data_IF_374463291849
#
_entry.id   IF_374463291849
#
_cell.length_a   1.000
_cell.length_b   1.000
_cell.length_c   1.000
_cell.angle_alpha   90.00
_cell.angle_beta   90.00
_cell.angle_gamma   90.00
#
_symmetry.space_group_name_H-M   'P 1'
#
loop_
_entity.id
_entity.type
_entity.pdbx_description
1 polymer ?
#
# COMPACT_ATOMS: atom_id res chain seq x y z
N UNK A 1 46.34 -15.83 -1.94
CA UNK A 1 44.89 -15.19 -1.88
C UNK A 1 44.01 -16.23 -3.05
N UNK A 2 43.28 -16.92 -3.36
CA UNK A 2 42.93 -17.69 -4.13
C UNK A 2 42.66 -16.48 -5.46
N UNK A 3 41.78 -16.75 -6.01
CA UNK A 3 41.53 -15.65 -7.52
C UNK A 3 40.21 -15.25 -6.94
N UNK A 4 39.61 -16.39 -6.27
CA UNK A 4 38.31 -16.49 -5.96
C UNK A 4 38.19 -15.58 -5.07
N UNK A 5 38.80 -15.50 -3.84
CA UNK A 5 38.74 -14.50 -2.52
C UNK A 5 39.06 -12.72 -3.02
N UNK A 6 40.11 -12.92 -4.22
CA UNK A 6 40.43 -11.39 -5.17
C UNK A 6 39.02 -10.91 -5.40
N UNK A 7 38.22 -11.37 -6.58
CA UNK A 7 37.11 -11.22 -6.89
C UNK A 7 36.06 -10.95 -5.57
N UNK A 8 36.08 -11.61 -4.86
CA UNK A 8 35.06 -11.18 -3.62
C UNK A 8 35.33 -10.27 -3.10
N UNK A 9 36.34 -10.27 -2.45
CA UNK A 9 36.88 -8.73 -2.01
C UNK A 9 36.78 -7.32 -2.72
N UNK A 10 37.00 -7.20 -4.13
CA UNK A 10 36.47 -6.43 -5.35
C UNK A 10 35.29 -6.21 -5.93
N UNK A 11 34.45 -7.10 -5.62
CA UNK A 11 33.17 -7.14 -5.92
C UNK A 11 32.13 -6.49 -4.62
N UNK A 12 32.30 -6.98 -3.52
CA UNK A 12 32.08 -6.22 -1.97
C UNK A 12 32.61 -4.42 -2.38
N UNK A 13 33.74 -4.30 -2.38
CA UNK A 13 34.08 -2.82 -2.71
C UNK A 13 32.90 -2.10 -3.65
N UNK A 14 33.13 -2.81 -4.64
CA UNK A 14 32.16 -2.12 -5.99
C UNK A 14 30.91 -2.09 -5.09
N UNK A 15 30.78 -2.72 -4.62
CA UNK A 15 28.74 -2.91 -4.14
C UNK A 15 28.74 -2.15 -2.47
N UNK A 16 29.88 -1.00 -2.60
CA UNK A 16 29.57 -0.69 -1.14
C UNK A 16 28.68 0.93 -1.16
N UNK A 17 28.92 1.22 -1.94
CA UNK A 17 27.84 2.57 -2.33
C UNK A 17 25.94 1.83 -1.98
N UNK A 18 25.89 0.83 -3.03
CA UNK A 18 24.74 -0.05 -2.82
C UNK A 18 24.75 -0.32 -1.72
N UNK A 19 25.59 -0.96 -0.37
CA UNK A 19 25.46 -1.73 0.97
C UNK A 19 25.16 -0.03 1.60
N UNK A 20 25.64 0.77 1.10
CA UNK A 20 25.53 2.49 2.26
C UNK A 20 23.77 2.81 1.69
N UNK A 21 23.52 3.18 0.20
CA UNK A 21 22.25 3.57 0.14
C UNK A 21 21.33 2.86 0.37
N UNK A 22 20.93 2.41 0.31
CA UNK A 22 20.06 0.45 0.42
C UNK A 22 20.08 0.67 1.83
N UNK A 23 20.65 0.59 2.80
CA UNK A 23 20.94 0.96 4.15
C UNK A 23 20.62 1.98 4.88
N UNK A 24 20.79 2.77 4.60
CA UNK A 24 20.29 4.76 4.68
C UNK A 24 18.74 4.78 4.13
N UNK A 25 17.95 3.83 3.24
CA UNK A 25 17.12 4.21 2.74
C UNK A 25 16.24 3.48 3.95
N UNK A 26 15.96 2.37 3.99
CA UNK A 26 15.65 1.68 5.48
C UNK A 26 15.79 2.19 7.09
N UNK A 27 17.31 2.46 6.97
CA UNK A 27 17.01 3.15 8.11
C UNK A 27 16.23 4.71 8.54
N UNK A 28 16.26 5.16 7.26
CA UNK A 28 15.72 6.29 7.00
C UNK A 28 14.39 6.16 7.21
N UNK A 29 13.55 5.15 7.02
CA UNK A 29 11.63 5.24 7.04
C UNK A 29 11.98 4.84 8.31
N UNK A 30 12.45 3.69 9.03
CA UNK A 30 12.55 3.75 10.61
C UNK A 30 12.94 4.51 11.58
N UNK A 31 14.02 5.50 11.26
CA UNK A 31 14.68 6.30 11.82
C UNK A 31 13.69 7.64 12.20
N UNK A 32 12.61 8.04 10.80
CA UNK A 32 11.48 9.08 10.76
C UNK A 32 10.52 8.48 11.56
N UNK A 33 10.19 7.42 11.87
CA UNK A 33 9.00 6.86 12.59
C UNK A 33 9.33 6.79 13.97
N UNK A 34 10.69 6.28 14.68
CA UNK A 34 10.99 6.53 15.80
C UNK A 34 11.37 7.53 16.76
N UNK A 35 12.09 8.75 15.73
CA UNK A 35 12.95 9.63 16.17
C UNK A 35 12.33 11.11 15.63
N UNK A 36 12.82 10.81 14.46
CA UNK A 36 12.19 12.18 14.00
C UNK A 36 10.56 12.65 13.64
N UNK A 37 9.68 12.02 13.55
CA UNK A 37 8.32 12.07 13.08
C UNK A 37 7.48 10.88 14.14
N UNK A 38 7.63 10.88 15.19
CA UNK A 38 6.63 9.91 15.72
C UNK A 38 5.42 10.33 15.61
N UNK A 39 4.94 11.10 15.18
CA UNK A 39 3.31 10.93 14.99
C UNK A 39 2.98 10.46 13.98
N UNK A 40 4.12 9.65 13.21
CA UNK A 40 3.70 8.35 12.50
C UNK A 40 2.97 7.32 12.82
N UNK A 41 3.46 6.81 13.95
CA UNK A 41 3.61 5.67 15.12
C UNK A 41 2.05 6.74 16.22
N UNK A 42 1.84 7.86 16.41
CA UNK A 42 0.32 7.47 17.21
C UNK A 42 -0.56 7.57 16.37
N UNK A 43 -1.28 6.54 16.90
CA UNK A 43 -2.97 6.16 16.44
C UNK A 43 -3.86 7.67 16.44
N UNK A 44 -3.69 8.52 16.99
CA UNK A 44 -4.34 9.64 16.75
C UNK A 44 -3.63 11.01 15.96
N UNK A 45 -2.59 10.70 15.91
CA UNK A 45 -2.39 11.79 14.63
C UNK A 45 -2.66 11.45 13.44
N UNK A 46 -3.11 12.44 12.36
CA UNK A 46 -3.24 12.22 11.09
C UNK A 46 -2.37 12.29 9.91
N UNK A 47 -1.04 11.97 10.61
CA UNK A 47 0.28 11.10 9.84
C UNK A 47 0.24 9.82 10.49
N UNK A 48 -0.27 9.31 11.53
CA UNK A 48 -0.50 7.64 11.72
C UNK A 48 -0.41 6.95 10.44
N UNK A 49 0.39 5.54 10.25
CA UNK A 49 0.56 5.01 9.63
C UNK A 49 -0.46 4.15 9.12
N UNK A 50 -1.35 4.37 9.76
CA UNK A 50 -2.91 3.11 9.28
C UNK A 50 -3.44 3.93 7.84
N UNK A 51 -3.46 4.98 8.29
CA UNK A 51 -4.02 6.35 6.90
C UNK A 51 -3.40 5.72 5.72
N UNK A 52 -1.91 5.55 5.75
CA UNK A 52 -1.27 5.08 4.38
C UNK A 52 -1.68 3.45 4.20
N UNK A 53 -1.45 2.59 5.37
CA UNK A 53 -2.11 1.46 4.88
C UNK A 53 -3.09 1.04 4.34
N UNK A 54 -4.25 1.93 5.22
CA UNK A 54 -5.50 1.53 4.52
C UNK A 54 -5.85 2.22 3.03
N UNK A 55 -5.04 3.50 2.72
CA UNK A 55 -5.29 3.73 1.00
C UNK A 55 -4.41 2.88 0.08
N UNK A 56 -3.56 1.61 0.69
CA UNK A 56 -2.68 0.58 -0.05
C UNK A 56 -4.18 -0.25 -0.93
N UNK A 57 -4.97 -0.13 0.20
CA UNK A 57 -5.57 -1.35 0.05
C UNK A 57 -6.39 -1.79 -1.20
N UNK A 58 -7.10 -0.70 -2.14
CA UNK A 58 -8.07 -0.94 -3.41
C UNK A 58 -7.39 -1.68 -4.59
N UNK A 59 -5.36 -0.84 -4.71
CA UNK A 59 -5.15 -1.88 -5.80
C UNK A 59 -3.77 -2.48 -5.65
N UNK A 60 -4.03 -2.67 -4.16
CA UNK A 60 -3.18 -4.42 -3.26
C UNK A 60 -3.51 -5.20 -4.52
N UNK A 61 -2.49 -6.25 -4.91
CA UNK A 61 -2.54 -7.45 -5.86
C UNK A 61 -2.30 -8.90 -4.77
N UNK A 62 -2.75 -9.70 -5.39
CA UNK A 62 -2.07 -11.04 -4.69
C UNK A 62 -3.09 -11.77 -3.31
N UNK A 63 -4.24 -10.84 -3.42
CA UNK A 63 -5.20 -10.89 -2.18
C UNK A 63 -4.39 -10.18 -0.86
N UNK A 64 -3.64 -9.47 -0.51
CA UNK A 64 -2.88 -8.11 -0.02
C UNK A 64 -4.03 -7.36 0.68
N UNK A 65 -4.56 -7.03 -0.37
CA UNK A 65 -6.06 -6.33 0.25
C UNK A 65 -6.45 -6.43 1.17
N UNK A 66 -6.70 -7.85 1.06
CA UNK A 66 -7.77 -8.59 2.55
C UNK A 66 -6.82 -8.87 3.62
N UNK A 67 -5.67 -9.41 3.36
CA UNK A 67 -4.84 -9.23 4.50
C UNK A 67 -4.35 -7.75 5.19
N UNK A 68 -4.41 -6.53 4.56
CA UNK A 68 -4.39 -5.10 4.86
C UNK A 68 -6.02 -4.59 5.99
N UNK A 69 -6.99 -4.85 5.06
CA UNK A 69 -8.38 -5.09 5.56
C UNK A 69 -8.57 -5.55 6.89
N UNK A 70 -7.46 -7.10 7.15
CA UNK A 70 -8.06 -7.67 8.26
C UNK A 70 -7.19 -7.13 9.41
N UNK A 71 -6.38 -6.45 9.24
CA UNK A 71 -5.13 -5.99 10.11
C UNK A 71 -5.67 -5.12 10.47
N UNK A 72 -6.60 -3.84 9.52
CA UNK A 72 -7.07 -2.71 9.58
C UNK A 72 -8.05 -2.46 11.13
N UNK A 73 -8.78 -3.91 10.79
CA UNK A 73 -10.10 -4.19 11.93
C UNK A 73 -9.69 -4.47 13.00
N UNK A 74 -8.12 -5.17 13.29
CA UNK A 74 -8.39 -5.08 14.50
C UNK A 74 -6.77 -4.65 14.80
N UNK A 75 -6.86 -3.39 15.74
CA UNK A 75 -6.10 -2.41 16.05
C UNK A 75 -4.56 -3.31 17.14
N UNK A 76 -4.95 -3.74 17.85
CA UNK A 76 -3.93 -4.60 18.32
C UNK A 76 -2.97 -4.98 17.53
N UNK A 77 -3.26 -5.83 16.53
CA UNK A 77 -2.75 -6.84 15.47
C UNK A 77 -2.06 -5.47 14.70
N UNK A 78 -2.68 -4.40 13.92
CA UNK A 78 -2.39 -3.00 12.72
C UNK A 78 -1.30 -2.52 13.89
N UNK A 79 -1.35 -2.05 15.01
CA UNK A 79 -0.60 -1.27 15.53
C UNK A 79 1.01 -1.91 16.31
N UNK A 80 0.79 -3.53 16.61
CA UNK A 80 2.22 -4.19 16.40
C UNK A 80 3.07 -4.70 15.35
N UNK A 81 1.82 -4.71 14.21
CA UNK A 81 2.29 -4.83 13.00
C UNK A 81 3.40 -3.59 12.12
N UNK A 82 2.77 -2.11 12.25
CA UNK A 82 3.51 -0.76 12.00
C UNK A 82 4.69 -1.07 12.89
N UNK A 83 4.43 -1.49 14.16
CA UNK A 83 5.61 -1.02 15.30
C UNK A 83 6.77 -2.58 14.16
N UNK A 84 6.47 -3.29 14.21
CA UNK A 84 7.65 -4.28 13.56
C UNK A 84 7.76 -4.49 12.25
N UNK A 85 7.37 -4.04 11.66
CA UNK A 85 7.71 -3.37 9.95
C UNK A 85 8.92 -2.21 10.34
N UNK A 86 8.29 -0.89 11.16
CA UNK A 86 9.23 0.30 11.46
C UNK A 86 10.72 -0.28 12.34
N UNK A 87 10.51 -1.44 13.12
CA UNK A 87 11.94 -2.23 13.81
C UNK A 87 12.52 -2.67 12.55
N UNK A 88 12.23 -3.23 11.74
CA UNK A 88 12.41 -4.40 10.66
C UNK A 88 13.56 -3.24 9.77
N UNK A 89 13.09 -2.29 9.32
CA UNK A 89 13.94 -1.06 8.42
C UNK A 89 14.62 -0.75 9.35
N UNK A 90 14.64 -0.13 10.65
CA UNK A 90 15.76 0.93 10.98
C UNK A 90 16.85 -0.42 11.34
N UNK A 91 16.69 -1.43 11.88
CA UNK A 91 17.58 -2.47 12.48
C UNK A 91 18.05 -3.01 11.17
N UNK A 92 17.50 -3.09 9.98
CA UNK A 92 18.37 -3.96 8.45
C UNK A 92 18.89 -2.47 7.97
N UNK A 93 18.36 -2.00 8.21
CA UNK A 93 18.87 -0.14 7.61
C UNK A 93 20.45 -0.51 8.17
N UNK A 94 20.19 0.05 9.21
CA UNK A 94 21.96 0.05 10.33
C UNK A 94 22.73 -1.34 10.10
N UNK A 95 22.11 -2.49 10.05
CA UNK A 95 22.84 -3.47 10.21
C UNK A 95 23.61 -3.41 8.32
N UNK A 96 22.88 -2.84 7.13
CA UNK A 96 23.47 -2.58 6.17
C UNK A 96 24.45 -1.69 6.15
N UNK A 97 24.02 -0.22 7.26
CA UNK A 97 25.40 0.63 7.13
C UNK A 97 26.80 0.15 7.44
N UNK A 98 26.72 -0.39 8.51
CA UNK A 98 27.78 -1.32 9.42
C UNK A 98 28.46 -2.29 8.42
N UNK A 99 27.71 -3.29 8.06
CA UNK A 99 27.71 -4.32 7.11
C UNK A 99 27.85 -5.49 8.38
N UNK A 100 26.48 -5.31 9.20
CA UNK A 100 26.80 -6.47 9.90
C UNK A 100 25.50 -7.48 9.39
N UNK A 101 25.55 -8.35 9.71
CA UNK A 101 24.60 -9.85 9.05
C UNK A 101 24.16 -9.03 7.44
N UNK A 102 24.76 -8.80 6.85
CA UNK A 102 24.69 -8.26 5.50
C UNK A 102 23.44 -8.87 4.44
N UNK A 103 23.84 -10.39 4.79
CA UNK A 103 22.75 -11.28 4.03
C UNK A 103 21.62 -11.23 4.27
N UNK A 104 21.09 -11.51 5.78
CA UNK A 104 20.08 -11.44 6.98
C UNK A 104 19.25 -9.83 6.36
N UNK A 105 19.95 -9.10 6.58
CA UNK A 105 19.94 -7.41 6.20
C UNK A 105 19.17 -7.47 4.77
N UNK A 106 20.04 -8.11 4.57
CA UNK A 106 19.85 -7.99 2.76
C UNK A 106 18.14 -8.75 2.29
N UNK A 107 17.96 -9.98 2.72
CA UNK A 107 16.84 -10.88 2.73
C UNK A 107 15.70 -9.94 3.16
N UNK A 108 16.05 -9.20 4.52
CA UNK A 108 14.90 -8.62 5.12
C UNK A 108 14.47 -7.07 4.74
N UNK A 109 15.33 -6.47 3.89
CA UNK A 109 14.67 -5.49 3.11
C UNK A 109 14.51 -6.40 1.63
N UNK A 110 14.95 -7.27 1.02
CA UNK A 110 14.37 -7.61 -0.05
C UNK A 110 12.92 -7.96 0.02
N UNK A 111 12.56 -8.79 1.19
CA UNK A 111 11.00 -8.61 1.43
C UNK A 111 10.07 -8.06 1.45
N UNK A 112 10.78 -6.93 2.73
CA UNK A 112 9.53 -5.60 2.70
C UNK A 112 9.85 -5.01 1.00
N UNK A 113 10.52 -4.93 0.28
CA UNK A 113 10.34 -4.29 -0.78
C UNK A 113 9.61 -5.15 -1.81
N UNK A 114 9.49 -6.57 -1.73
CA UNK A 114 8.33 -6.97 -2.53
C UNK A 114 6.82 -6.75 -1.58
N UNK A 115 6.85 -7.02 -0.53
CA UNK A 115 5.73 -6.81 0.29
C UNK A 115 4.87 -4.87 0.09
N UNK A 116 6.21 -4.00 -0.15
CA UNK A 116 5.64 -2.69 -0.33
C UNK A 116 5.55 -2.68 -1.99
N UNK A 117 6.30 -3.75 -2.95
CA UNK A 117 5.47 -3.54 -4.89
C UNK A 117 4.06 -3.95 -4.62
N UNK A 118 3.08 -4.95 -3.76
CA UNK A 118 2.24 -5.71 -4.04
C UNK A 118 1.37 -4.79 -3.23
N UNK A 119 1.52 -4.35 -2.42
CA UNK A 119 0.32 -3.06 -1.65
C UNK A 119 0.59 -1.67 -2.12
N UNK A 120 1.39 -1.24 -2.50
CA UNK A 120 1.55 0.41 -2.71
C UNK A 120 1.61 0.44 -4.68
N UNK A 121 2.49 -0.78 -4.93
CA UNK A 121 2.62 -0.59 -6.03
C UNK A 121 2.18 0.22 -7.33
N UNK A 122 1.04 0.82 -6.99
CA UNK A 122 -0.19 1.09 -7.80
C UNK A 122 -0.37 2.58 -7.97
N UNK A 123 0.22 3.21 -6.39
CA UNK A 123 -0.01 4.16 -5.46
C UNK A 123 0.82 4.87 -6.91
N UNK A 124 0.90 6.32 -7.10
CA UNK A 124 1.59 6.97 -8.30
C UNK A 124 0.87 7.49 -9.37
N UNK A 125 0.29 8.94 -8.82
CA UNK A 125 -0.11 9.52 -10.30
C UNK A 125 0.50 10.15 -11.44
N UNK A 126 1.80 10.18 -11.66
CA UNK A 126 2.87 10.61 -12.27
C UNK A 126 3.47 9.27 -12.64
N UNK A 127 4.02 9.71 -11.66
CA UNK A 127 5.75 8.54 -11.56
C UNK A 127 5.34 7.98 -10.51
N UNK A 128 5.24 5.93 -10.70
CA UNK A 128 4.63 4.86 -10.39
C UNK A 128 6.13 5.23 -9.20
N UNK A 129 5.56 5.81 -8.24
CA UNK A 129 7.09 6.25 -7.31
C UNK A 129 7.22 5.20 -6.26
N UNK A 130 6.10 4.48 -5.82
CA UNK A 130 6.21 3.24 -5.05
C UNK A 130 7.06 2.28 -5.70
N UNK A 131 6.52 1.83 -6.54
CA UNK A 131 7.12 0.72 -7.55
C UNK A 131 8.46 0.85 -7.65
N UNK A 132 8.68 1.84 -8.24
CA UNK A 132 9.54 2.19 -8.76
C UNK A 132 10.69 2.15 -7.52
N UNK A 133 10.75 2.91 -6.72
CA UNK A 133 11.72 2.59 -5.44
C UNK A 133 11.58 1.48 -4.97
N UNK A 134 10.56 0.70 -4.90
CA UNK A 134 10.69 -0.78 -4.43
C UNK A 134 11.04 -1.82 -5.41
N UNK A 135 10.95 -1.63 -6.52
CA UNK A 135 11.93 -2.13 -7.22
C UNK A 135 13.35 -2.10 -7.55
N UNK A 136 13.62 -1.03 -7.93
CA UNK A 136 15.18 -0.71 -7.37
C UNK A 136 15.77 -1.59 -5.75
N UNK A 137 15.02 -0.94 -4.71
CA UNK A 137 15.80 -1.36 -3.48
C UNK A 137 15.63 -3.04 -3.61
N UNK A 138 14.70 -3.53 -4.20
CA UNK A 138 14.72 -5.39 -4.22
C UNK A 138 15.84 -5.83 -5.41
N UNK A 139 16.55 -4.89 -6.28
CA UNK A 139 17.46 -5.58 -6.99
C UNK A 139 18.72 -5.02 -6.36
N UNK A 140 18.70 -3.88 -5.62
CA UNK A 140 19.95 -3.76 -4.49
C UNK A 140 19.83 -5.05 -3.65
N UNK A 141 18.88 -5.34 -3.03
CA UNK A 141 18.64 -6.43 -1.98
C UNK A 141 19.26 -7.34 -2.50
N UNK A 142 18.91 -8.03 -3.33
CA UNK A 142 19.44 -9.39 -4.38
C UNK A 142 20.85 -9.26 -4.17
N UNK A 143 21.37 -8.48 -4.98
CA UNK A 143 22.90 -8.03 -5.02
C UNK A 143 23.40 -8.09 -3.81
N UNK A 144 23.20 -7.44 -2.48
CA UNK A 144 23.20 -7.55 -1.27
C UNK A 144 23.32 -9.24 -0.30
N UNK A 145 22.35 -9.69 -0.89
CA UNK A 145 21.90 -11.24 -0.81
C UNK A 145 23.06 -12.31 -0.98
N UNK A 146 23.27 -11.75 -2.38
CA UNK A 146 24.17 -12.56 -3.18
C UNK A 146 25.77 -12.56 -2.48
N UNK A 147 26.26 -11.04 -2.42
CA UNK A 147 27.82 -10.61 -2.75
C UNK A 147 27.81 -10.46 -1.29
N UNK A 148 26.98 -10.52 -0.21
CA UNK A 148 27.24 -10.07 1.51
C UNK A 148 28.68 -8.54 1.19
N UNK A 149 28.19 -8.70 2.36
CA UNK A 149 29.76 -7.37 2.52
C UNK A 149 31.20 -8.07 2.61
N UNK A 150 31.68 -7.44 1.41
CA UNK A 150 33.41 -8.17 1.62
C UNK A 150 34.43 -7.32 2.60
N UNK A 151 34.96 -6.19 2.11
CA UNK A 151 35.55 -5.21 3.06
C UNK A 151 34.74 -4.76 3.50
N UNK A 152 35.59 -3.52 4.82
CA UNK A 152 35.06 -2.26 5.50
C UNK A 152 33.28 -3.12 6.01
N UNK A 153 33.37 -4.31 6.81
CA UNK A 153 31.94 -4.21 7.29
C UNK A 153 32.30 -5.03 8.46
N UNK A 154 31.67 -4.81 9.26
CA UNK A 154 31.40 -6.00 10.91
C UNK A 154 31.81 -6.83 10.44
N UNK A 155 30.31 -7.83 9.65
CA UNK A 155 30.84 -9.42 9.26
C UNK A 155 32.27 -9.68 9.12
N UNK A 156 33.39 -9.44 8.10
CA UNK A 156 34.68 -9.26 8.02
C UNK A 156 35.71 -9.07 9.33
N UNK A 157 35.05 -7.65 10.17
CA UNK A 157 36.02 -8.16 11.31
C UNK A 157 36.08 -8.93 12.57
N UNK A 158 34.36 -9.77 12.36
CA UNK A 158 34.14 -11.02 12.92
C UNK A 158 34.60 -11.96 11.96
N UNK A 159 34.93 -12.06 10.85
CA UNK A 159 35.92 -13.37 10.57
C UNK A 159 36.67 -13.37 10.61
N UNK A 160 37.72 -12.05 11.13
CA UNK A 160 39.51 -12.00 11.05
C UNK A 160 39.34 -12.27 12.25
N UNK A 161 38.69 -11.91 13.55
CA UNK A 161 38.57 -12.00 15.24
C UNK A 161 38.41 -13.21 15.24
N UNK A 162 37.74 -13.87 15.08
CA UNK A 162 37.17 -15.06 15.46
C UNK A 162 36.65 -15.82 14.06
N UNK A 163 37.65 -16.86 13.05
CA UNK A 163 37.54 -17.72 11.79
C UNK A 163 37.12 -18.63 12.29
N UNK A 164 36.58 -19.22 13.66
CA UNK A 164 35.73 -20.24 13.59
C UNK A 164 34.38 -20.48 13.89
N UNK A 165 34.09 -18.74 13.49
CA UNK A 165 32.66 -18.71 12.97
C UNK A 165 32.62 -18.82 11.48
N UNK A 166 33.29 -18.99 10.80
CA UNK A 166 33.56 -18.90 9.35
C UNK A 166 33.17 -20.47 9.07
N UNK A 167 33.56 -21.89 9.72
CA UNK A 167 33.49 -23.07 9.50
C UNK A 167 31.22 -23.44 10.12
N UNK A 168 30.89 -22.50 10.81
CA UNK A 168 29.32 -22.62 11.02
C UNK A 168 28.81 -22.04 9.76
N UNK A 169 27.54 -22.90 9.52
CA UNK A 169 26.59 -22.56 8.14
C UNK A 169 25.92 -21.48 8.53
N UNK A 170 25.18 -21.28 9.76
CA UNK A 170 24.27 -20.22 9.97
C UNK A 170 25.15 -19.15 9.41
N UNK A 171 26.00 -18.57 10.21
CA UNK A 171 27.18 -17.55 9.97
C UNK A 171 27.18 -17.26 8.50
N UNK A 172 27.42 -18.09 7.73
CA UNK A 172 28.37 -18.12 6.40
C UNK A 172 26.74 -17.86 5.40
N UNK A 173 25.77 -17.67 5.78
CA UNK A 173 24.39 -18.02 5.27
C UNK A 173 23.88 -16.00 5.91
N UNK A 174 23.68 -15.95 6.93
CA UNK A 174 23.63 -14.77 7.29
C UNK A 174 24.28 -13.25 7.15
N UNK A 175 25.77 -13.81 7.43
CA UNK A 175 26.52 -13.18 7.24
C UNK A 175 27.35 -12.88 6.15
N UNK A 176 28.44 -12.42 5.86
CA UNK A 176 29.08 -12.61 4.71
C UNK A 176 30.01 -12.99 3.89
N UNK A 177 30.22 -14.78 4.45
CA UNK A 177 31.30 -14.94 4.20
C UNK A 177 31.09 -15.53 2.72
N UNK A 178 32.38 -16.16 1.75
CA UNK A 178 32.54 -16.65 0.17
C UNK A 178 31.56 -17.96 -0.02
N UNK A 179 30.75 -17.70 -0.96
CA UNK A 179 30.12 -18.86 -1.25
C UNK A 179 30.67 -19.44 -2.81
N UNK A 180 30.43 -20.70 -2.61
CA UNK A 180 31.59 -21.36 -3.86
C UNK A 180 30.73 -20.73 -5.46
N UNK A 181 31.88 -21.00 -5.98
CA UNK A 181 31.26 -20.24 -7.36
C UNK A 181 29.97 -21.09 -7.86
N UNK A 182 29.80 -22.60 -8.28
CA UNK A 182 28.66 -22.92 -8.41
C UNK A 182 27.32 -22.59 -7.78
N UNK A 183 27.77 -22.60 -6.44
CA UNK A 183 26.19 -21.99 -5.68
C UNK A 183 25.96 -21.04 -5.62
N UNK A 184 26.94 -19.33 -6.25
CA UNK A 184 26.75 -18.04 -6.31
C UNK A 184 25.97 -18.52 -7.78
N UNK A 185 26.73 -18.70 -8.21
CA UNK A 185 25.80 -18.89 -9.82
C UNK A 185 24.65 -19.35 -9.67
N UNK A 186 24.00 -20.61 -9.43
CA UNK A 186 22.72 -20.99 -9.23
C UNK A 186 21.71 -19.86 -8.75
N UNK A 187 22.21 -19.27 -7.46
CA UNK A 187 21.81 -18.35 -6.94
C UNK A 187 21.50 -17.06 -7.29
N UNK A 188 22.38 -16.96 -8.42
CA UNK A 188 22.34 -15.44 -9.28
C UNK A 188 21.55 -15.79 -10.40
N UNK A 189 21.38 -16.90 -10.53
CA UNK A 189 20.39 -16.89 -12.12
C UNK A 189 19.04 -17.30 -11.16
N UNK A 190 19.10 -17.75 -10.29
CA UNK A 190 17.35 -17.65 -10.04
C UNK A 190 16.73 -16.40 -8.99
N UNK A 191 17.63 -15.69 -8.31
CA UNK A 191 17.23 -14.59 -8.10
C UNK A 191 17.46 -13.63 -9.40
N UNK A 192 17.76 -13.78 -10.76
CA UNK A 192 17.83 -12.78 -11.33
C UNK A 192 16.55 -12.99 -12.37
N UNK A 193 15.75 -14.40 -12.34
CA UNK A 193 14.63 -15.33 -13.15
C UNK A 193 13.33 -15.03 -12.34
N UNK A 194 13.66 -14.50 -10.58
CA UNK A 194 12.72 -14.05 -9.81
C UNK A 194 12.64 -12.58 -10.24
N UNK A 195 13.49 -11.77 -9.95
CA UNK A 195 13.14 -10.08 -10.19
C UNK A 195 12.51 -10.45 -11.96
N UNK A 196 13.45 -10.40 -13.18
CA UNK A 196 13.01 -10.23 -14.15
C UNK A 196 11.05 -10.93 -13.80
N UNK A 197 10.52 -11.93 -13.62
CA UNK A 197 9.28 -12.52 -13.14
C UNK A 197 8.34 -11.59 -12.95
N UNK A 198 8.93 -10.94 -11.14
CA UNK A 198 8.21 -10.22 -10.84
C UNK A 198 8.19 -9.16 -11.15
N UNK A 199 8.96 -8.23 -11.62
CA UNK A 199 8.98 -6.53 -11.82
C UNK A 199 8.34 -6.90 -13.33
N UNK A 200 8.53 -7.39 -14.51
CA UNK A 200 7.77 -7.43 -14.78
C UNK A 200 5.79 -7.47 -14.73
N UNK A 201 5.95 -9.01 -13.91
CA UNK A 201 4.49 -9.12 -14.04
C UNK A 201 4.18 -7.82 -13.24
N UNK A 202 4.17 -7.60 -12.28
CA UNK A 202 3.53 -6.23 -11.75
C UNK A 202 3.97 -4.55 -12.06
N UNK A 203 4.74 -4.25 -12.92
CA UNK A 203 4.60 -3.49 -13.79
C UNK A 203 3.63 -3.62 -15.02
N UNK A 204 3.28 -4.89 -15.77
CA UNK A 204 2.44 -5.05 -16.39
C UNK A 204 1.04 -5.04 -16.24
N UNK A 205 0.90 -5.42 -14.53
CA UNK A 205 -0.53 -5.16 -13.96
C UNK A 205 -0.99 -3.90 -13.52
N UNK A 206 -0.07 -3.19 -13.68
CA UNK A 206 -0.30 -1.49 -13.27
C UNK A 206 -0.01 -0.52 -14.24
N UNK A 207 0.74 -0.89 -15.08
CA UNK A 207 0.61 0.17 -16.32
C UNK A 207 0.54 -0.53 -17.44
N UNK A 208 0.58 -1.72 -17.78
CA UNK A 208 0.76 -2.51 -19.49
C UNK A 208 1.82 -2.58 -19.68
N UNK A 209 1.94 -2.33 -21.35
CA UNK A 209 3.44 -2.17 -21.75
C UNK A 209 4.46 -2.99 -22.05
N UNK A 210 4.15 -4.39 -21.13
CA UNK A 210 4.90 -5.48 -21.67
C UNK A 210 3.96 -6.45 -22.60
N UNK A 211 3.22 -6.87 -21.92
CA UNK A 211 2.06 -8.21 -22.14
C UNK A 211 0.74 -7.67 -22.78
N UNK A 212 0.37 -6.27 -22.20
CA UNK A 212 -0.69 -5.41 -22.63
C UNK A 212 -0.22 -4.27 -23.40
N UNK A 213 -1.49 -3.32 -23.96
CA UNK A 213 -1.42 -2.03 -24.05
C UNK A 213 -1.64 -1.52 -22.83
N UNK A 214 -0.52 0.14 -23.26
CA UNK A 214 -0.55 0.96 -22.10
C UNK A 214 -2.41 0.79 -21.00
N UNK A 215 -1.90 1.34 -20.17
CA UNK A 215 -3.39 2.17 -19.30
C UNK A 215 -2.80 2.18 -17.86
N UNK A 216 -3.93 2.95 -17.05
CA UNK A 216 -3.50 3.57 -15.72
C UNK A 216 -3.93 2.31 -14.56
N UNK A 217 -3.43 1.06 -15.13
CA UNK A 217 -3.89 0.47 -13.78
C UNK A 217 -5.40 -0.14 -13.70
N UNK A 218 -5.66 -1.18 -13.57
CA UNK A 218 -6.96 -1.85 -13.07
C UNK A 218 -7.84 -0.33 -11.45
N UNK A 219 -6.80 -0.05 -10.98
CA UNK A 219 -7.28 0.87 -10.06
C UNK A 219 -6.10 2.32 -10.44
N UNK A 220 -6.53 3.40 -10.49
CA UNK A 220 -5.78 4.48 -10.67
C UNK A 220 -5.79 5.37 -9.99
N UNK A 221 -4.16 5.95 -9.63
CA UNK A 221 -4.09 7.09 -8.85
C UNK A 221 -4.44 8.46 -9.57
N UNK A 222 -4.72 8.59 -10.64
CA UNK A 222 -4.56 9.96 -11.14
C UNK A 222 -5.98 10.30 -11.26
N UNK A 223 -7.42 9.19 -11.15
CA UNK A 223 -8.50 9.85 -11.38
C UNK A 223 -9.31 8.91 -10.05
N UNK A 224 -10.08 9.18 -9.21
CA UNK A 224 -11.10 9.77 -8.41
C UNK A 224 -11.94 8.28 -9.03
N UNK A 225 -12.23 6.67 -8.07
CA UNK A 225 -13.17 6.62 -8.48
C UNK A 225 -13.84 5.65 -7.19
N UNK A 226 -15.16 5.60 -7.43
CA UNK A 226 -16.00 5.53 -6.35
C UNK A 226 -17.25 4.40 -7.14
N UNK A 227 -16.88 3.41 -6.35
CA UNK A 227 -18.02 2.04 -6.37
C UNK A 227 -18.93 2.45 -4.99
N UNK A 228 -20.16 1.86 -5.39
CA UNK A 228 -21.47 2.21 -4.96
C UNK A 228 -21.83 0.63 -4.95
N UNK A 229 -22.64 0.31 -3.80
CA UNK A 229 -22.97 -1.17 -3.68
C UNK A 229 -23.86 -0.89 -2.67
N UNK A 230 -24.57 -2.75 -2.54
CA UNK A 230 -25.43 -2.81 -1.53
C UNK A 230 -26.97 -1.67 -1.62
N UNK A 231 -27.28 -0.64 -2.84
CA UNK A 231 -28.53 0.04 -2.45
C UNK A 231 -29.43 -0.50 -2.25
N UNK A 232 -30.31 -0.02 -0.87
CA UNK A 232 -31.83 -0.30 -0.71
C UNK A 232 -32.35 0.65 -0.55
N UNK A 233 -33.88 1.10 -1.25
CA UNK A 233 -34.52 1.95 -1.08
C UNK A 233 -35.55 1.34 0.17
N UNK A 234 -36.07 1.85 1.02
CA UNK A 234 -36.81 1.57 1.96
C UNK A 234 -38.39 2.30 1.41
N UNK A 235 -39.11 2.04 2.29
CA UNK A 235 -40.98 2.19 1.46
C UNK A 235 -41.23 3.38 1.95
N UNK A 236 -40.70 3.92 3.49
CA UNK A 236 -40.46 5.76 4.19
C UNK A 236 -39.47 6.21 2.89
N UNK A 237 -38.97 6.08 1.71
CA UNK A 237 -38.24 6.77 1.36
C UNK A 237 -36.62 6.77 1.62
N UNK A 238 -36.57 6.15 2.78
CA UNK A 238 -35.03 6.24 2.87
C UNK A 238 -34.31 5.74 2.46
N UNK A 239 -32.85 5.93 2.35
CA UNK A 239 -32.09 5.07 1.16
C UNK A 239 -30.67 4.92 1.97
N UNK A 240 -30.72 3.27 2.30
CA UNK A 240 -29.05 3.16 2.44
C UNK A 240 -28.06 2.58 1.07
N UNK A 241 -26.88 2.69 1.50
CA UNK A 241 -26.00 2.46 0.45
C UNK A 241 -24.41 2.25 0.86
N UNK A 242 -23.97 1.38 0.40
CA UNK A 242 -22.19 1.17 0.76
C UNK A 242 -21.71 2.10 -0.26
N UNK A 243 -20.52 2.82 -0.05
CA UNK A 243 -19.51 3.81 -0.55
C UNK A 243 -18.69 3.32 -0.61
N UNK A 244 -17.51 3.04 -1.70
CA UNK A 244 -16.64 2.58 -1.51
C UNK A 244 -15.13 3.67 -2.01
N UNK A 245 -14.37 4.56 -1.75
CA UNK A 245 -13.62 4.93 -2.75
C UNK A 245 -12.40 4.10 -2.96
N UNK A 246 -12.37 3.96 -4.16
CA UNK A 246 -11.54 2.41 -4.41
C UNK A 246 -10.55 2.97 -5.98
N UNK A 247 -10.52 4.13 -6.29
CA UNK A 247 -9.41 5.37 -6.51
C UNK A 247 -9.44 6.07 -6.49
N UNK A 248 -8.27 6.67 -6.96
CA UNK A 248 -7.72 8.05 -6.55
C UNK A 248 -6.30 8.39 -6.10
N UNK A 249 -6.06 9.36 -5.82
CA UNK A 249 -4.90 9.69 -4.80
C UNK A 249 -5.20 9.91 -4.04
N UNK A 250 -4.06 9.61 -2.68
CA UNK A 250 -4.25 9.79 -1.30
C UNK A 250 -4.26 11.02 -0.73
N UNK A 251 -3.59 12.33 -1.84
CA UNK A 251 -3.08 13.63 -1.67
C UNK A 251 -4.73 14.22 -1.15
N UNK A 252 -5.30 13.50 -2.02
CA UNK A 252 -6.78 14.37 -2.02
C UNK A 252 -8.20 13.60 -1.67
N UNK A 253 -9.02 13.90 -1.42
CA UNK A 253 -10.20 13.06 -0.95
C UNK A 253 -10.88 13.67 -2.24
N UNK A 254 -12.13 12.65 -2.33
CA UNK A 254 -13.44 13.07 -3.38
C UNK A 254 -14.28 13.35 -2.38
N UNK A 255 -14.72 14.44 -2.97
CA UNK A 255 -15.44 15.33 -2.34
C UNK A 255 -17.16 15.45 -2.81
N UNK A 256 -18.02 14.94 -2.24
CA UNK A 256 -19.45 14.44 -2.73
C UNK A 256 -20.16 15.15 -2.10
N UNK A 257 -20.85 16.26 -3.60
CA UNK A 257 -21.52 17.37 -3.23
C UNK A 257 -23.20 17.30 -3.38
N UNK A 258 -23.33 15.93 -3.96
CA UNK A 258 -24.84 15.88 -4.84
C UNK A 258 -24.65 14.56 -4.89
N UNK A 259 -26.20 13.89 -4.29
CA UNK A 259 -27.06 12.70 -4.66
C UNK A 259 -28.25 12.69 -5.12
N UNK A 260 -28.06 12.07 -5.82
CA UNK A 260 -29.57 12.12 -6.26
C UNK A 260 -30.59 10.97 -6.82
N UNK A 261 -31.53 10.44 -6.28
CA UNK A 261 -32.49 9.57 -6.96
C UNK A 261 -33.05 9.76 -8.21
N UNK A 262 -33.55 9.27 -9.05
CA UNK A 262 -34.02 8.81 -10.41
C UNK A 262 -35.29 7.97 -10.05
N UNK A 263 -36.37 8.16 -10.61
CA UNK A 263 -37.22 7.40 -11.24
C UNK A 263 -36.85 6.60 -12.68
N UNK A 264 -37.63 5.58 -13.37
CA UNK A 264 -37.78 4.82 -14.20
C UNK A 264 -37.58 5.95 -15.98
N UNK A 265 -38.50 6.93 -15.30
CA UNK A 265 -38.53 8.04 -16.17
C UNK A 265 -37.57 9.08 -16.36
N UNK A 266 -36.24 8.64 -15.82
CA UNK A 266 -34.87 10.06 -15.29
C UNK A 266 -35.52 11.38 -14.29
N UNK A 267 -36.95 11.39 -13.92
CA UNK A 267 -36.98 12.21 -13.22
C UNK A 267 -36.39 12.37 -11.96
N UNK A 268 -36.27 13.47 -11.26
CA UNK A 268 -35.70 13.86 -9.75
C UNK A 268 -36.48 13.19 -8.50
N UNK A 269 -36.84 12.02 -8.42
CA UNK A 269 -37.38 11.90 -7.43
C UNK A 269 -37.13 12.45 -6.18
N UNK A 270 -35.35 12.83 -5.62
CA UNK A 270 -35.03 13.36 -4.17
C UNK A 270 -33.57 13.94 -4.48
N UNK A 271 -33.04 14.62 -4.48
CA UNK A 271 -31.90 15.31 -4.06
C UNK A 271 -31.26 15.45 -3.13
N UNK A 272 -29.99 15.09 -2.27
CA UNK A 272 -29.75 15.63 -1.18
C UNK A 272 -28.05 16.61 -2.15
N UNK A 273 -28.42 17.76 -1.76
CA UNK A 273 -27.24 18.79 -1.98
C UNK A 273 -26.04 19.12 -0.99
N UNK A 274 -24.94 19.74 -1.49
CA UNK A 274 -24.08 20.17 -0.35
C UNK A 274 -24.63 20.11 0.72
N UNK A 275 -25.34 21.32 1.03
CA UNK A 275 -26.19 22.22 2.28
C UNK A 275 -26.77 20.74 3.49
N UNK A 276 -27.64 19.65 2.54
CA UNK A 276 -28.18 18.80 3.71
C UNK A 276 -27.26 17.64 3.62
N UNK A 277 -25.91 17.03 2.94
CA UNK A 277 -25.23 16.41 2.98
C UNK A 277 -23.95 16.62 4.29
N UNK A 278 -23.97 18.05 4.00
CA UNK A 278 -22.89 18.40 5.58
C UNK A 278 -23.47 18.62 6.36
N UNK A 279 -24.82 18.46 6.39
CA UNK A 279 -26.15 18.74 7.70
C UNK A 279 -26.22 16.79 8.33
N UNK A 280 -25.22 15.97 7.55
CA UNK A 280 -25.99 14.41 7.74
C UNK A 280 -25.31 14.05 8.76
N UNK A 281 -25.98 13.87 10.00
CA UNK A 281 -25.65 12.91 11.35
C UNK A 281 -24.57 12.24 11.16
N UNK A 282 -24.06 11.86 12.15
CA UNK A 282 -22.70 11.02 12.43
C UNK A 282 -22.98 9.49 12.01
N UNK A 283 -24.59 9.46 13.26
CA UNK A 283 -25.19 8.22 12.92
C UNK A 283 -25.64 7.36 11.89
N UNK A 284 -25.51 8.57 10.62
CA UNK A 284 -25.86 8.18 9.32
C UNK A 284 -24.98 7.70 8.60
N UNK A 285 -23.70 7.34 8.87
CA UNK A 285 -22.24 7.46 8.22
C UNK A 285 -21.63 6.19 9.24
N UNK A 286 -21.77 4.88 8.66
CA UNK A 286 -21.11 4.11 9.47
C UNK A 286 -19.80 3.63 8.56
N UNK A 287 -18.77 3.92 9.19
CA UNK A 287 -17.58 3.44 8.32
C UNK A 287 -17.07 1.80 8.86
N UNK A 288 -16.82 1.53 7.88
CA UNK A 288 -15.34 -0.11 8.19
C UNK A 288 -14.19 0.17 8.76
N UNK A 289 -13.89 1.57 8.05
CA UNK A 289 -12.46 1.55 8.94
C UNK A 289 -12.20 2.48 9.79
N UNK A 290 -11.60 2.68 10.97
CA UNK A 290 -11.47 3.75 12.02
C UNK A 290 -10.56 4.71 11.52
N UNK A 291 -10.01 5.08 10.33
CA UNK A 291 -8.97 5.75 9.86
C UNK A 291 -9.24 6.67 8.99
N UNK A 292 -9.39 6.10 7.44
CA UNK A 292 -9.72 6.92 6.61
C UNK A 292 -11.32 6.82 6.58
N UNK A 293 -11.89 7.57 6.94
CA UNK A 293 -13.19 7.73 7.06
C UNK A 293 -13.61 8.87 5.85
N UNK A 294 -15.31 8.44 5.74
CA UNK A 294 -16.42 9.08 5.03
C UNK A 294 -16.76 10.23 5.79
N UNK A 295 -16.73 11.38 6.48
CA UNK A 295 -17.39 12.20 7.18
C UNK A 295 -17.69 13.54 6.52
N UNK A 296 -18.59 14.57 7.35
CA UNK A 296 -19.13 15.55 6.74
C UNK A 296 -18.42 16.82 6.49
N UNK A 297 -18.03 17.28 5.29
CA UNK A 297 -17.35 18.30 5.32
C UNK A 297 -18.29 19.51 4.96
N UNK A 298 -17.74 21.17 4.97
CA UNK A 298 -18.07 22.18 4.84
C UNK A 298 -19.28 21.95 3.36
N UNK A 299 -18.26 20.92 2.38
CA UNK A 299 -19.72 21.57 0.90
C UNK A 299 -19.75 20.09 0.85
N UNK A 300 -20.50 18.92 1.68
CA UNK A 300 -21.10 17.43 1.34
C UNK A 300 -20.17 16.72 2.09
N UNK A 301 -20.14 15.16 1.72
CA UNK A 301 -19.58 14.61 2.01
C UNK A 301 -18.01 14.65 1.95
N UNK A 302 -16.75 14.26 2.41
CA UNK A 302 -15.70 14.17 2.19
C UNK A 302 -15.02 12.48 2.24
N UNK A 303 -14.68 12.11 1.22
CA UNK A 303 -14.65 10.40 1.36
C UNK A 303 -13.11 10.47 0.72
N UNK A 304 -12.27 10.02 2.05
CA UNK A 304 -10.64 10.20 1.29
C UNK A 304 -10.52 8.46 0.73
N UNK A 305 -8.91 8.86 0.17
CA UNK A 305 -8.75 6.99 -0.62
C UNK A 305 -9.30 5.93 0.19
N UNK A 306 -9.91 4.88 -0.61
CA UNK A 306 -9.98 3.49 0.53
C UNK A 306 -10.95 3.59 1.78
N UNK A 307 -11.83 5.11 1.85
CA UNK A 307 -12.89 5.33 3.14
C UNK A 307 -13.89 4.77 2.28
N UNK A 308 -14.56 3.51 3.11
CA UNK A 308 -15.53 2.39 2.92
C UNK A 308 -16.46 2.77 3.72
N UNK A 309 -17.72 3.41 3.56
CA UNK A 309 -19.23 3.49 4.31
C UNK A 309 -20.46 2.90 4.03
N UNK A 310 -21.41 2.76 5.01
CA UNK A 310 -22.26 2.30 4.80
C UNK A 310 -23.19 4.24 5.21
N UNK A 311 -23.72 4.41 4.34
CA UNK A 311 -24.20 5.55 4.03
C UNK A 311 -25.80 5.79 4.05
N UNK A 312 -26.89 6.48 5.38
CA UNK A 312 -27.96 6.29 5.40
C UNK A 312 -28.54 8.10 5.16
N UNK A 313 -29.13 7.69 4.00
CA UNK A 313 -30.19 8.80 3.70
C UNK A 313 -31.36 9.15 3.74
N UNK A 314 -32.10 10.17 5.04
CA UNK A 314 -33.07 10.40 5.34
C UNK A 314 -33.92 10.94 3.82
N UNK A 315 -34.89 10.49 3.55
CA UNK A 315 -36.15 11.65 2.64
C UNK A 315 -37.04 11.91 3.41
N UNK A 316 -37.30 13.06 3.29
CA UNK A 316 -38.24 13.95 3.69
C UNK A 316 -39.68 14.18 2.54
N UNK A 317 -40.40 13.64 2.81
CA UNK A 317 -41.85 13.05 2.07
C UNK A 317 -42.16 12.36 1.11
N UNK A 318 -42.23 10.95 1.61
CA UNK A 318 -42.83 10.49 0.58
C UNK A 318 -44.04 9.49 1.77
N UNK A 319 -45.09 9.23 1.51
CA UNK A 319 -45.84 8.51 1.66
C UNK A 319 -46.01 7.17 0.84
N UNK A 320 -45.92 7.46 -0.98
CA UNK A 320 -46.03 6.97 -1.97
C UNK A 320 -45.03 6.95 -3.04
N UNK A 321 -43.63 6.02 -2.98
CA UNK A 321 -42.50 6.10 -3.97
C UNK A 321 -43.25 6.29 -5.64
N UNK A 322 -43.06 6.97 -6.40
CA UNK A 322 -43.46 7.09 -7.60
C UNK A 322 -42.84 6.13 -8.62
N UNK A 323 -42.90 5.14 -9.31
CA UNK A 323 -42.14 4.34 -9.92
C UNK A 323 -41.80 3.20 -9.77
N UNK A 324 -41.56 1.94 -10.80
CA UNK A 324 -41.44 0.61 -10.72
C UNK A 324 -39.78 0.69 -10.01
N UNK A 325 -38.78 1.17 -10.49
CA UNK A 325 -37.64 1.25 -10.30
C UNK A 325 -36.68 2.49 -10.61
N UNK A 326 -35.83 2.26 -9.50
CA UNK A 326 -35.01 3.92 -8.87
C UNK A 326 -33.63 3.76 -9.39
N UNK A 327 -32.86 4.57 -9.56
CA UNK A 327 -31.37 4.28 -9.56
C UNK A 327 -31.27 5.85 -8.52
N UNK A 328 -29.82 5.84 -8.36
CA UNK A 328 -29.11 6.69 -7.76
C UNK A 328 -27.94 6.56 -8.18
N UNK A 329 -27.39 8.37 -8.66
CA UNK A 329 -26.73 9.03 -8.78
C UNK A 329 -25.98 10.02 -8.21
N UNK A 330 -24.31 9.68 -7.64
CA UNK A 330 -23.55 10.31 -6.80
C UNK A 330 -22.82 11.32 -7.54
N UNK A 331 -22.52 12.52 -7.28
CA UNK A 331 -21.77 13.61 -7.89
C UNK A 331 -20.56 14.18 -7.18
N UNK A 332 -19.39 14.38 -7.87
CA UNK A 332 -18.32 14.44 -6.51
C UNK A 332 -17.80 16.49 -7.55
N UNK A 333 -17.38 16.95 -6.77
CA UNK A 333 -17.20 18.64 -6.78
C UNK A 333 -16.10 18.86 -8.38
N UNK A 334 -15.32 17.29 -8.70
CA UNK A 334 -14.75 17.06 -10.04
C UNK A 334 -15.44 17.09 -11.18
N UNK A 335 -16.89 16.64 -10.86
CA UNK A 335 -17.71 16.37 -12.36
C UNK A 335 -17.84 15.21 -12.66
N UNK A 336 -17.30 14.05 -11.53
CA UNK A 336 -17.38 12.64 -12.21
C UNK A 336 -18.45 12.07 -11.69
N UNK A 337 -19.17 11.25 -12.29
CA UNK A 337 -21.33 10.74 -11.67
C UNK A 337 -20.73 9.20 -11.61
N UNK A 338 -20.97 8.80 -10.39
CA UNK A 338 -20.86 7.15 -10.33
C UNK A 338 -22.71 6.82 -10.12
N UNK A 339 -23.00 5.52 -10.59
CA UNK A 339 -24.36 5.48 -10.47
C UNK A 339 -24.65 4.10 -10.41
N UNK A 340 -25.65 3.36 -9.25
CA UNK A 340 -26.62 2.57 -8.77
C UNK A 340 -27.65 2.22 -8.94
N UNK A 341 -28.29 1.57 -9.60
CA UNK A 341 -29.43 0.75 -9.40
C UNK A 341 -30.21 0.54 -8.35
N UNK A 342 -31.35 0.87 -7.67
CA UNK A 342 -31.80 0.29 -6.03
C UNK A 342 -32.62 -0.40 -5.89
N UNK A 343 -32.19 -1.60 -4.84
CA UNK A 343 -33.65 -3.07 -4.74
C UNK A 343 -34.36 -2.46 -3.75
N UNK A 344 -36.19 -2.10 -4.66
CA UNK A 344 -36.94 -2.15 -3.07
C UNK A 344 -36.67 -3.29 -2.39
N UNK A 345 -36.96 -2.63 -0.28
CA UNK A 345 -37.05 -3.44 0.58
C UNK A 345 -38.51 -3.29 0.30
N UNK A 346 -39.00 -5.09 0.62
CA UNK A 346 -40.78 -5.18 0.96
C UNK A 346 -40.87 -5.10 2.56
N UNK A 347 -39.80 -5.11 3.00
CA UNK A 347 -39.22 -4.91 4.45
C UNK A 347 -40.17 -3.46 4.53
#
# INVERSE_FOLDING_TARGET
>A
MSEHQEGWKIAGLALLPIRFVQGWIFWGGGSRRFIYDPSKLDPHAHQWMANKLQSAMPGAILGVDHIISFILLHFDLLYASVLIFSLLELVSGLCLILGCFTRLAGITTMLISVVLMLAFGWQGATCMDEWTMAAATLAMSFTLVLSGASIYSIDNLLMKKYPWLVTRRWFRLLTSGPLAFNKFKKMALCLLALTIVFTLFTYNHYRGSIFTPYHLGPVSAGKHHITLSHGVLKRDGSITLTLYVDGGTPATPSNIIRIELLNDKNQIVSAWNADTLSLLSNDKIQNEYAYNRVHTGQYGLVAPLSAKAAITLSSEHFQRLPGKSYRLIVFTINGNRFQMPLSLSNK
#
